data_IF_220889362318
#
_entry.id   IF_220889362318
#
_cell.length_a   1.000
_cell.length_b   1.000
_cell.length_c   1.000
_cell.angle_alpha   90.00
_cell.angle_beta   90.00
_cell.angle_gamma   90.00
#
_symmetry.space_group_name_H-M   'P 1'
#
loop_
_entity.id
_entity.type
_entity.pdbx_description
1 polymer ?
#
# COMPACT_ATOMS: atom_id res chain seq x y z
N UNK A 1 15.09 32.69 -5.64
CA UNK A 1 15.44 31.42 -4.90
C UNK A 1 14.36 30.44 -5.28
N UNK A 2 14.15 29.33 -6.50
CA UNK A 2 13.11 28.53 -6.42
C UNK A 2 13.17 27.49 -4.99
N UNK A 3 11.99 27.76 -4.53
CA UNK A 3 11.78 26.48 -3.47
C UNK A 3 12.02 24.33 -4.34
N UNK A 4 12.57 23.76 -3.51
CA UNK A 4 12.22 22.39 -4.07
C UNK A 4 10.53 22.41 -3.90
N UNK A 5 10.38 21.29 -5.33
CA UNK A 5 9.35 21.12 -5.71
C UNK A 5 8.32 20.57 -4.43
N UNK A 6 8.79 19.65 -3.48
CA UNK A 6 8.36 18.97 -2.25
C UNK A 6 7.47 20.40 -1.35
N UNK A 7 8.61 21.16 -0.96
CA UNK A 7 7.79 22.63 -0.74
C UNK A 7 6.91 23.34 -1.10
N UNK A 8 6.39 23.26 -2.72
CA UNK A 8 5.12 24.18 -2.98
C UNK A 8 3.70 23.77 -2.67
N UNK A 9 3.64 21.75 -2.55
CA UNK A 9 2.84 21.57 -2.50
C UNK A 9 2.66 21.58 -1.07
N UNK A 10 3.99 21.45 -0.14
CA UNK A 10 3.32 21.46 1.29
C UNK A 10 3.37 22.18 2.35
N UNK A 11 2.92 23.74 0.94
CA UNK A 11 2.74 24.80 1.75
C UNK A 11 1.26 25.58 1.65
N UNK A 12 0.75 24.52 0.87
CA UNK A 12 -0.24 25.15 0.41
C UNK A 12 -2.22 25.01 1.32
N UNK A 13 -2.67 25.93 0.99
CA UNK A 13 -3.99 25.63 2.62
C UNK A 13 -4.83 24.69 2.24
N UNK A 14 -5.62 24.52 3.06
CA UNK A 14 -6.97 23.43 3.03
C UNK A 14 -8.14 24.23 1.59
N UNK A 15 -7.98 25.16 1.46
CA UNK A 15 -9.05 25.53 0.40
C UNK A 15 -8.29 25.42 -0.96
N UNK A 16 -6.69 25.37 -1.36
CA UNK A 16 -6.44 25.49 -2.54
C UNK A 16 -6.14 23.79 -3.08
N UNK A 17 -6.03 22.92 -1.91
CA UNK A 17 -6.31 21.35 -2.27
C UNK A 17 -7.75 21.38 -2.82
N UNK A 18 -8.70 21.96 -2.59
CA UNK A 18 -9.82 21.55 -3.68
C UNK A 18 -9.84 22.46 -4.20
N UNK A 19 -8.62 23.43 -4.88
CA UNK A 19 -8.89 23.91 -6.82
C UNK A 19 -7.93 22.55 -7.44
N UNK A 20 -6.68 22.10 -6.13
CA UNK A 20 -6.07 20.92 -6.78
C UNK A 20 -6.47 19.50 -7.32
N UNK A 21 -7.22 19.61 -6.33
CA UNK A 21 -8.40 18.09 -6.45
C UNK A 21 -9.35 18.37 -7.94
N UNK A 22 -9.79 19.39 -8.25
CA UNK A 22 -10.58 19.78 -9.14
C UNK A 22 -10.11 19.86 -10.54
N UNK A 23 -8.66 20.34 -10.08
CA UNK A 23 -7.79 20.47 -11.64
C UNK A 23 -7.11 19.16 -12.15
N UNK A 24 -6.28 18.66 -10.94
CA UNK A 24 -5.62 17.03 -11.17
C UNK A 24 -6.34 15.78 -11.67
N UNK A 25 -7.59 16.28 -10.41
CA UNK A 25 -8.32 14.80 -10.71
C UNK A 25 -9.15 14.84 -11.11
N UNK A 26 -9.94 15.84 -11.36
CA UNK A 26 -11.09 15.93 -12.48
C UNK A 26 -11.95 15.70 -11.82
N UNK A 27 -12.30 15.38 -10.50
CA UNK A 27 -13.08 15.47 -9.80
C UNK A 27 -13.49 16.45 -8.28
N UNK A 28 -14.85 16.86 -8.25
CA UNK A 28 -14.65 18.16 -7.07
C UNK A 28 -14.84 17.43 -5.57
N UNK A 29 -14.41 17.93 -4.13
CA UNK A 29 -14.03 17.73 -2.96
C UNK A 29 -14.59 16.51 -2.68
N UNK A 30 -16.38 16.78 -3.02
CA UNK A 30 -17.43 15.98 -2.60
C UNK A 30 -17.46 14.64 -2.83
N UNK A 31 -16.84 14.02 -4.45
CA UNK A 31 -16.61 13.50 -5.06
C UNK A 31 -15.64 12.07 -4.71
N UNK A 32 -14.16 12.67 -4.38
CA UNK A 32 -13.16 12.48 -3.77
C UNK A 32 -13.18 11.12 -2.57
N UNK A 33 -12.69 10.48 -2.70
CA UNK A 33 -12.70 8.47 -2.03
C UNK A 33 -12.01 9.37 -0.36
N UNK A 34 -12.46 8.69 0.66
CA UNK A 34 -12.12 8.71 1.64
C UNK A 34 -10.33 8.67 1.91
N UNK A 35 -9.92 7.67 1.38
CA UNK A 35 -8.19 7.54 0.64
C UNK A 35 -7.98 8.76 0.01
N UNK A 36 -8.18 9.47 -1.11
CA UNK A 36 -7.80 10.83 -1.98
C UNK A 36 -7.85 11.54 -0.44
N UNK A 37 -9.02 12.14 0.10
CA UNK A 37 -9.02 12.39 1.13
C UNK A 37 -7.47 12.38 2.12
N UNK A 38 -7.52 11.44 2.70
CA UNK A 38 -6.31 11.08 3.63
C UNK A 38 -5.01 11.38 3.22
N UNK A 39 -4.46 10.96 1.65
CA UNK A 39 -3.89 11.53 1.29
C UNK A 39 -3.21 13.03 1.33
N UNK A 40 -4.13 13.40 0.21
CA UNK A 40 -3.95 14.94 0.44
C UNK A 40 -3.65 16.15 1.76
N UNK A 41 -4.62 15.33 3.23
CA UNK A 41 -4.32 15.84 3.87
C UNK A 41 -2.82 15.19 4.97
N UNK A 42 -2.33 13.94 4.37
CA UNK A 42 -1.24 13.82 4.94
C UNK A 42 0.09 14.29 4.46
N UNK A 43 -0.32 14.44 2.93
CA UNK A 43 0.41 15.44 2.50
C UNK A 43 1.31 16.40 3.17
N UNK A 44 -0.14 17.05 3.48
CA UNK A 44 0.23 18.97 4.43
C UNK A 44 0.85 18.49 5.55
N UNK A 45 0.88 17.27 6.32
CA UNK A 45 1.48 16.95 7.42
C UNK A 45 2.83 16.24 7.17
N UNK A 46 4.07 16.45 6.68
CA UNK A 46 5.39 15.86 6.22
C UNK A 46 4.89 14.67 7.09
N UNK A 47 3.93 13.51 7.71
CA UNK A 47 4.41 12.45 8.07
C UNK A 47 4.76 11.32 6.96
N UNK A 48 6.08 10.83 7.43
CA UNK A 48 6.03 9.28 6.70
C UNK A 48 4.99 8.62 6.52
N UNK A 49 4.51 7.74 5.51
CA UNK A 49 3.71 6.56 5.45
C UNK A 49 4.12 5.64 5.83
N UNK A 50 4.17 5.84 7.64
CA UNK A 50 5.09 4.79 8.59
C UNK A 50 3.61 3.52 8.50
N UNK A 51 4.04 2.40 8.85
CA UNK A 51 3.32 1.37 9.36
C UNK A 51 2.70 1.76 10.24
N UNK A 52 1.01 1.07 10.21
CA UNK A 52 0.11 1.86 11.25
C UNK A 52 0.50 1.45 12.45
N UNK A 53 -0.30 2.05 13.57
CA UNK A 53 -0.20 2.66 14.60
C UNK A 53 -0.16 1.17 15.64
N UNK A 54 1.05 0.99 16.79
CA UNK A 54 1.45 -0.09 17.53
C UNK A 54 0.39 -1.18 17.42
N UNK A 55 0.43 -1.91 17.83
CA UNK A 55 0.35 -3.61 18.38
C UNK A 55 -0.60 -3.72 19.51
N UNK A 56 -2.12 -3.13 19.75
CA UNK A 56 -2.92 -3.22 20.33
C UNK A 56 -3.24 -4.67 20.35
N UNK A 57 -2.41 -5.89 20.10
CA UNK A 57 -3.04 -7.21 20.14
C UNK A 57 -3.32 -8.01 21.49
N UNK A 58 -4.67 -7.96 21.30
CA UNK A 58 -4.93 -9.18 22.38
C UNK A 58 -4.46 -10.82 22.34
N UNK A 59 -4.39 -10.89 23.61
CA UNK A 59 -3.44 -12.50 24.00
C UNK A 59 -4.24 -13.58 23.34
N UNK A 60 -5.68 -13.34 22.35
CA UNK A 60 -6.14 -14.47 21.90
C UNK A 60 -5.70 -14.43 20.43
N UNK A 61 -5.46 -13.52 19.97
CA UNK A 61 -4.54 -12.99 18.72
C UNK A 61 -3.69 -13.00 18.63
N UNK A 62 -2.84 -13.09 19.80
CA UNK A 62 -1.05 -13.65 19.53
C UNK A 62 -1.61 -15.18 19.54
N UNK A 63 -2.40 -16.10 20.35
CA UNK A 63 -2.25 -17.58 20.27
C UNK A 63 -2.45 -17.66 18.84
N UNK A 64 -3.62 -17.21 18.41
CA UNK A 64 -4.32 -17.91 17.16
C UNK A 64 -3.27 -17.30 15.74
N UNK A 65 -2.18 -16.58 15.98
CA UNK A 65 -1.70 -16.15 15.09
C UNK A 65 -0.47 -17.32 14.88
N UNK A 66 -0.04 -17.70 16.25
CA UNK A 66 0.93 -18.80 16.79
C UNK A 66 0.49 -20.14 16.04
N UNK A 67 -1.08 -20.84 16.43
CA UNK A 67 -1.61 -21.49 16.11
C UNK A 67 -1.45 -21.52 14.24
N UNK A 68 -1.81 -20.46 13.66
CA UNK A 68 -2.17 -20.80 12.03
C UNK A 68 -0.51 -20.49 11.18
N UNK A 69 0.67 -20.65 11.99
CA UNK A 69 1.60 -20.55 11.53
C UNK A 69 2.08 -22.17 11.76
N UNK A 70 2.03 -22.79 13.01
CA UNK A 70 2.03 -24.12 13.26
C UNK A 70 1.36 -24.94 12.76
N UNK A 71 0.07 -25.09 12.31
CA UNK A 71 -0.98 -25.86 11.98
C UNK A 71 -0.50 -26.18 10.44
N UNK A 72 -0.04 -24.91 9.86
CA UNK A 72 0.06 -25.19 8.24
C UNK A 72 1.76 -25.57 8.04
N UNK A 73 2.38 -25.92 9.06
CA UNK A 73 4.22 -26.34 8.67
C UNK A 73 3.64 -28.02 8.43
N UNK A 74 4.41 -28.47 7.87
CA UNK A 74 4.71 -30.13 6.83
C UNK A 74 5.32 -30.77 8.37
N UNK A 75 6.19 -29.97 9.15
CA UNK A 75 6.49 -30.49 10.43
C UNK A 75 5.59 -30.93 11.60
N UNK A 76 4.31 -30.50 11.57
CA UNK A 76 3.12 -30.53 12.34
C UNK A 76 2.02 -31.91 11.74
N UNK A 77 2.26 -31.22 10.50
CA UNK A 77 1.46 -32.63 10.00
C UNK A 77 2.84 -34.29 10.10
N UNK A 78 3.66 -34.02 9.80
CA UNK A 78 4.81 -35.40 10.50
C UNK A 78 4.53 -35.91 11.83
N UNK A 79 4.46 -34.92 12.29
CA UNK A 79 4.16 -35.04 14.36
C UNK A 79 3.08 -35.51 14.37
N UNK A 80 1.99 -35.14 14.14
CA UNK A 80 0.50 -35.47 14.14
C UNK A 80 0.39 -36.83 13.79
N UNK A 81 0.97 -37.33 12.62
CA UNK A 81 0.46 -38.84 11.94
C UNK A 81 1.92 -39.69 12.58
N UNK A 82 2.86 -38.98 13.48
CA UNK A 82 3.87 -39.84 14.12
C UNK A 82 2.88 -40.60 15.50
N UNK A 83 2.13 -39.34 16.18
CA UNK A 83 1.52 -39.80 17.55
C UNK A 83 0.19 -40.63 17.05
N UNK A 84 -0.57 -41.01 16.00
CA UNK A 84 -1.33 -40.97 15.86
C UNK A 84 -0.78 -42.95 15.77
N UNK A 85 -0.12 -42.93 15.33
CA UNK A 85 0.87 -44.22 14.59
C UNK A 85 1.71 -44.82 15.90
N UNK A 86 1.47 -43.69 16.99
CA UNK A 86 2.42 -44.65 18.40
C UNK A 86 1.48 -45.06 18.99
N UNK A 87 -0.14 -43.87 19.27
CA UNK A 87 -1.23 -43.88 19.60
C UNK A 87 -1.86 -45.53 19.44
N UNK A 88 -2.09 -45.56 18.03
CA UNK A 88 -2.73 -47.17 17.56
C UNK A 88 -1.53 -48.26 17.75
N UNK A 89 -0.44 -48.20 17.74
CA UNK A 89 0.91 -49.45 17.96
C UNK A 89 0.53 -49.61 19.73
N UNK A 90 0.32 -48.55 20.43
CA UNK A 90 0.23 -48.65 21.79
C UNK A 90 -0.54 -49.42 22.36
N UNK A 91 -1.97 -49.07 21.76
CA UNK A 91 -3.28 -49.67 22.08
C UNK A 91 -3.52 -50.97 21.49
N UNK A 92 -2.90 -51.25 20.43
CA UNK A 92 -3.32 -52.64 19.82
C UNK A 92 -2.13 -53.65 20.07
N UNK A 93 -0.75 -53.25 20.76
CA UNK A 93 0.25 -53.88 21.10
C UNK A 93 1.05 -54.05 22.26
N UNK A 94 0.91 -52.66 22.90
CA UNK A 94 1.25 -52.75 24.64
C UNK A 94 0.23 -52.71 25.55
N UNK A 95 -1.10 -52.90 25.45
CA UNK A 95 -2.31 -53.37 25.77
C UNK A 95 -3.04 -54.22 25.53
N UNK A 96 -2.15 -55.70 25.29
CA UNK A 96 -3.67 -56.40 24.94
C UNK A 96 -4.33 -56.78 26.06
N UNK A 97 -3.81 -56.87 27.11
CA UNK A 97 -4.50 -57.54 28.44
C UNK A 97 -5.92 -56.23 28.63
N UNK A 98 -5.31 -54.70 28.71
CA UNK A 98 -6.58 -53.87 29.14
C UNK A 98 -6.52 -52.83 27.88
N UNK A 99 -6.97 -52.93 27.05
CA UNK A 99 -6.39 -52.15 25.85
C UNK A 99 -7.50 -50.55 26.18
N UNK A 100 -6.60 -49.22 26.14
CA UNK A 100 -7.03 -47.96 26.57
C UNK A 100 -8.42 -47.66 26.06
N UNK A 101 -8.18 -47.77 24.17
CA UNK A 101 -8.91 -47.29 23.13
C UNK A 101 -8.63 -48.32 22.44
N UNK A 102 -10.27 -49.61 22.59
CA UNK A 102 -9.75 -50.92 22.24
C UNK A 102 -10.44 -50.42 20.53
N UNK A 103 -9.86 -51.29 19.52
CA UNK A 103 -11.08 -51.40 17.93
C UNK A 103 -12.28 -51.59 18.00
N UNK A 104 -13.02 -50.46 17.18
CA UNK A 104 -12.56 -49.51 16.23
C UNK A 104 -12.30 -48.29 16.74
N UNK A 105 -11.55 -48.08 18.18
CA UNK A 105 -11.47 -46.57 18.56
C UNK A 105 -11.81 -45.50 18.56
N UNK A 106 -12.79 -45.36 19.48
CA UNK A 106 -14.30 -44.65 20.07
C UNK A 106 -13.46 -43.41 20.22
N UNK A 107 -12.26 -43.34 21.22
CA UNK A 107 -11.80 -42.47 22.36
C UNK A 107 -11.14 -40.89 20.72
N UNK A 108 -10.65 -41.75 20.31
CA UNK A 108 -9.15 -41.33 19.32
C UNK A 108 -10.12 -40.60 17.92
N UNK A 109 -11.62 -41.29 17.51
CA UNK A 109 -12.62 -40.83 16.47
C UNK A 109 -13.16 -39.80 17.36
N UNK A 110 -13.44 -39.37 18.35
CA UNK A 110 -14.02 -38.30 18.73
C UNK A 110 -13.39 -37.54 19.04
N UNK A 111 -12.18 -37.47 19.49
CA UNK A 111 -11.06 -36.20 19.49
C UNK A 111 -10.86 -35.58 18.06
N UNK A 112 -10.30 -36.25 17.00
CA UNK A 112 -10.64 -36.37 15.88
C UNK A 112 -11.58 -35.39 15.10
N UNK A 113 -12.83 -36.32 15.40
CA UNK A 113 -14.18 -35.41 15.34
C UNK A 113 -14.06 -33.89 15.57
N UNK A 114 -13.67 -33.57 17.28
CA UNK A 114 -13.77 -32.36 17.72
C UNK A 114 -12.47 -31.15 17.39
N UNK A 115 -11.05 -32.31 17.10
CA UNK A 115 -10.11 -31.50 15.91
C UNK A 115 -10.84 -30.39 15.21
N UNK A 116 -11.15 -31.72 14.09
CA UNK A 116 -12.23 -30.94 12.90
C UNK A 116 -13.31 -29.97 12.72
N UNK A 117 -14.12 -29.67 13.75
CA UNK A 117 -15.39 -28.72 14.19
C UNK A 117 -14.48 -27.85 14.51
N UNK A 118 -13.17 -27.60 14.51
CA UNK A 118 -12.27 -26.65 15.49
C UNK A 118 -11.95 -25.81 14.32
N UNK A 119 -11.42 -26.78 13.19
CA UNK A 119 -10.66 -26.09 12.23
C UNK A 119 -11.44 -24.94 11.09
N UNK A 120 -12.21 -25.49 10.50
CA UNK A 120 -12.94 -24.57 10.14
C UNK A 120 -13.19 -22.66 10.35
N UNK A 121 -13.96 -23.05 12.01
CA UNK A 121 -13.83 -21.69 11.91
C UNK A 121 -12.40 -20.89 12.26
N UNK A 122 -11.32 -21.57 13.02
CA UNK A 122 -9.78 -20.95 12.98
C UNK A 122 -9.46 -20.46 11.41
N UNK A 123 -9.87 -21.34 10.93
CA UNK A 123 -8.58 -21.02 9.24
C UNK A 123 -9.71 -19.90 8.53
N UNK A 124 -11.42 -19.75 9.26
CA UNK A 124 -11.69 -18.73 8.30
C UNK A 124 -11.86 -17.33 9.49
N UNK A 125 -10.82 -17.40 10.73
CA UNK A 125 -10.56 -16.30 11.72
C UNK A 125 -9.02 -15.80 11.08
N UNK A 126 -8.29 -16.78 10.67
CA UNK A 126 -6.98 -16.65 10.27
C UNK A 126 -7.17 -15.91 9.03
N UNK A 127 -7.90 -16.59 7.79
CA UNK A 127 -8.16 -15.89 6.82
C UNK A 127 -8.91 -14.17 6.37
N UNK A 128 -9.81 -14.24 7.91
CA UNK A 128 -10.36 -12.67 7.78
C UNK A 128 -9.17 -11.46 8.21
N UNK A 129 -8.52 -11.98 9.19
CA UNK A 129 -7.00 -11.32 9.45
C UNK A 129 -6.45 -11.30 8.62
N UNK A 130 -5.86 -12.13 7.83
CA UNK A 130 -5.17 -12.57 6.05
C UNK A 130 -6.09 -11.02 5.56
N UNK A 131 -7.17 -11.46 4.71
CA UNK A 131 -7.98 -10.05 4.00
C UNK A 131 -7.89 -9.21 4.58
N UNK A 132 -8.39 -8.38 5.90
CA UNK A 132 -7.98 -7.58 6.60
C UNK A 132 -6.36 -6.66 6.23
N UNK A 133 -5.08 -7.13 6.72
CA UNK A 133 -3.91 -7.00 6.09
C UNK A 133 -3.94 -6.43 4.71
N UNK A 134 -4.35 -7.95 3.55
CA UNK A 134 -4.55 -7.47 2.52
C UNK A 134 -4.80 -6.05 1.97
N UNK A 135 -6.17 -6.11 3.04
CA UNK A 135 -6.76 -4.69 2.68
C UNK A 135 -6.20 -3.70 2.81
N UNK A 136 -5.75 -3.86 3.75
CA UNK A 136 -5.12 -1.90 4.57
C UNK A 136 -3.88 -2.37 3.71
N UNK A 137 -2.85 -2.67 3.41
CA UNK A 137 -1.69 -2.95 2.63
C UNK A 137 -2.27 -2.22 1.24
N UNK A 138 -2.99 -2.63 0.23
CA UNK A 138 -4.16 -2.31 -1.16
C UNK A 138 -4.57 -0.83 -0.78
N UNK A 139 -5.05 -0.19 0.34
CA UNK A 139 -5.14 0.80 0.44
C UNK A 139 -4.05 1.75 0.72
N UNK A 140 -2.90 1.23 1.64
CA UNK A 140 -1.69 2.32 1.56
C UNK A 140 -0.98 1.79 0.28
N UNK A 141 -1.02 0.90 -0.76
CA UNK A 141 -0.09 1.41 -2.38
C UNK A 141 -1.03 2.00 -3.09
N UNK A 142 -2.15 2.09 -3.10
CA UNK A 142 -2.90 3.12 -3.93
C UNK A 142 -2.39 4.54 -3.10
N UNK A 143 -2.36 4.58 -2.15
CA UNK A 143 -2.39 6.10 -1.07
C UNK A 143 -1.30 6.56 -2.01
N UNK A 144 0.01 5.36 -1.79
CA UNK A 144 1.40 5.79 -2.41
C UNK A 144 1.50 6.38 -3.70
N UNK A 145 0.90 5.50 -4.65
CA UNK A 145 0.73 5.88 -6.29
C UNK A 145 0.24 6.92 -6.39
N UNK A 146 -0.96 7.25 -6.23
CA UNK A 146 -2.02 8.38 -5.77
C UNK A 146 -1.13 9.55 -5.94
N UNK A 147 -0.23 9.77 -4.65
CA UNK A 147 0.95 10.72 -4.21
C UNK A 147 2.04 10.46 -5.32
N UNK A 148 2.52 9.93 -5.91
CA UNK A 148 3.36 9.55 -6.92
C UNK A 148 2.49 10.34 -8.06
N UNK A 149 1.94 10.08 -8.66
CA UNK A 149 1.17 10.61 -9.92
C UNK A 149 1.07 11.91 -9.55
N UNK A 150 0.40 12.87 -8.35
CA UNK A 150 0.40 14.32 -8.12
C UNK A 150 1.56 14.54 -7.97
N UNK A 151 2.72 14.11 -7.91
CA UNK A 151 3.68 14.86 -7.44
C UNK A 151 4.47 14.72 -9.37
N UNK A 152 4.47 14.10 -9.88
CA UNK A 152 4.54 13.85 -11.54
C UNK A 152 3.92 14.91 -12.52
N UNK A 153 2.39 15.06 -11.69
CA UNK A 153 1.78 15.95 -12.67
C UNK A 153 2.00 17.83 -12.34
N UNK A 154 2.94 17.53 -10.77
CA UNK A 154 3.25 18.96 -10.61
C UNK A 154 4.32 19.38 -10.80
N UNK A 155 5.36 18.42 -11.20
CA UNK A 155 6.64 18.59 -11.74
C UNK A 155 6.51 18.59 -13.37
N UNK A 156 5.30 18.50 -14.39
CA UNK A 156 5.36 18.57 -15.47
C UNK A 156 4.60 19.88 -16.19
N UNK A 157 3.72 20.35 -14.68
CA UNK A 157 3.12 21.55 -14.43
C UNK A 157 4.26 22.62 -14.62
N UNK A 158 4.87 22.64 -13.90
CA UNK A 158 6.60 23.61 -13.65
C UNK A 158 7.37 23.44 -14.71
N UNK A 159 7.33 22.51 -15.65
CA UNK A 159 7.78 22.26 -16.18
C UNK A 159 7.97 23.08 -17.43
N UNK A 160 6.66 22.96 -18.36
CA UNK A 160 6.17 23.80 -19.10
C UNK A 160 5.77 25.11 -18.48
N UNK A 161 5.93 25.77 -17.35
CA UNK A 161 5.87 27.15 -16.99
C UNK A 161 7.21 27.54 -17.56
N UNK A 162 8.32 26.90 -17.16
CA UNK A 162 9.18 27.07 -17.23
C UNK A 162 9.80 27.12 -18.87
N UNK A 163 9.08 25.78 -19.74
CA UNK A 163 9.04 25.89 -21.43
C UNK A 163 8.94 27.41 -21.87
N UNK A 164 7.58 27.66 -21.41
CA UNK A 164 6.80 29.03 -21.64
C UNK A 164 7.75 30.16 -21.59
N UNK A 165 8.51 30.08 -20.22
CA UNK A 165 8.70 31.52 -20.06
C UNK A 165 10.51 31.69 -20.86
N UNK A 166 11.07 30.53 -21.20
CA UNK A 166 12.04 30.22 -21.88
C UNK A 166 11.68 30.80 -22.88
N UNK A 167 10.86 30.08 -24.08
CA UNK A 167 10.17 30.36 -25.25
C UNK A 167 9.97 31.86 -25.62
N UNK A 168 9.58 32.39 -24.45
CA UNK A 168 9.66 34.33 -24.67
C UNK A 168 10.76 34.75 -24.71
N UNK A 169 11.53 34.38 -23.87
CA UNK A 169 13.07 34.56 -23.88
C UNK A 169 13.63 34.92 -25.70
N UNK A 170 13.85 33.59 -25.87
CA UNK A 170 14.05 33.63 -26.91
C UNK A 170 13.63 34.40 -28.43
N UNK A 171 12.44 34.11 -28.14
CA UNK A 171 11.69 35.43 -29.06
C UNK A 171 11.38 36.51 -28.89
N UNK A 172 11.99 37.49 -27.57
CA UNK A 172 12.32 38.53 -27.54
C UNK A 172 13.82 38.57 -28.24
N UNK A 173 14.80 37.92 -27.82
CA UNK A 173 15.81 37.75 -28.40
C UNK A 173 16.27 38.06 -29.84
N UNK A 174 15.27 37.11 -29.83
CA UNK A 174 15.46 37.41 -31.72
C UNK A 174 14.64 38.51 -32.21
N UNK A 175 13.55 39.09 -31.79
CA UNK A 175 13.52 40.55 -31.91
C UNK A 175 13.92 41.40 -32.33
N UNK A 176 15.06 41.42 -31.12
CA UNK A 176 16.41 42.53 -30.89
C UNK A 176 17.20 42.29 -32.07
N UNK A 177 17.46 41.12 -32.25
CA UNK A 177 18.06 40.74 -33.64
C UNK A 177 17.70 41.31 -35.16
N UNK A 178 16.57 41.08 -34.94
CA UNK A 178 15.79 41.34 -36.47
C UNK A 178 16.00 43.02 -36.20
N UNK A 179 15.57 43.80 -35.48
CA UNK A 179 15.89 45.21 -35.24
C UNK A 179 16.94 45.55 -35.75
N UNK A 180 18.01 45.00 -34.88
CA UNK A 180 19.66 45.24 -34.87
C UNK A 180 19.96 45.18 -36.78
N UNK A 181 19.35 43.95 -37.39
CA UNK A 181 19.55 43.97 -38.61
C UNK A 181 18.97 44.87 -39.60
N UNK A 182 17.82 45.37 -39.32
CA UNK A 182 16.71 46.42 -40.19
C UNK A 182 17.49 47.76 -40.09
N UNK A 183 17.68 48.35 -39.13
CA UNK A 183 18.86 49.37 -38.53
C UNK A 183 20.28 49.49 -39.29
N UNK A 184 21.07 48.14 -39.65
CA UNK A 184 21.98 47.96 -40.53
C UNK A 184 21.77 48.12 -41.64
N UNK A 185 20.59 47.51 -42.29
CA UNK A 185 20.28 47.51 -43.57
C UNK A 185 19.84 48.86 -44.29
N UNK A 186 19.35 49.77 -43.14
CA UNK A 186 18.61 50.89 -43.29
C UNK A 186 19.64 52.02 -43.51
N UNK A 187 20.58 51.70 -42.85
CA UNK A 187 21.96 52.85 -42.52
C UNK A 187 23.07 52.20 -43.96
N UNK A 188 22.97 50.95 -44.37
CA UNK A 188 23.38 50.51 -45.92
C UNK A 188 22.65 50.91 -46.81
N UNK A 189 21.50 51.32 -46.95
CA UNK A 189 20.85 51.79 -47.85
C UNK A 189 21.07 53.46 -48.10
N UNK A 190 21.42 53.76 -47.58
CA UNK A 190 21.94 55.25 -47.85
C UNK A 190 23.36 55.36 -48.36
N UNK A 191 23.85 54.70 -49.79
CA UNK A 191 24.84 55.18 -50.56
C UNK A 191 24.87 56.13 -51.50
N UNK A 192 24.73 57.19 -51.65
CA UNK A 192 25.23 58.84 -52.89
C UNK A 192 24.77 58.62 -53.47
#
# INVERSE_FOLDING_TARGET
>A
MLAPVPLAIAAMHPQELSALANRWLGKAWDQTTAAERAVLTRIQRRERLGPAPADDRSFGERVADGMARFGGSWAFIGGFLLFLALWVVGNVWLMRAHPFDPYPFIFLNLLLSMLAALQAPVIMMSQNRQAARDRAAAEHDYAVNLKAELEIMALHDKLDQLRVEQMEKILAAQGEQIALLQRLLAERGHPR
#
